data_IF_392710887497
#
_entry.id   IF_392710887497
#
_cell.length_a   1.000
_cell.length_b   1.000
_cell.length_c   1.000
_cell.angle_alpha   90.00
_cell.angle_beta   90.00
_cell.angle_gamma   90.00
#
_symmetry.space_group_name_H-M   'P 1'
#
loop_
_entity.id
_entity.type
_entity.pdbx_description
1 polymer ?
#
# COMPACT_ATOMS: atom_id res chain seq x y z
N UNK A 1 -14.92 -1.10 67.48
CA UNK A 1 -13.99 -0.11 67.32
C UNK A 1 -13.40 -0.74 65.43
N UNK A 2 -14.01 -0.63 64.74
CA UNK A 2 -13.66 -1.12 63.49
C UNK A 2 -14.25 -0.27 61.60
N UNK A 3 -15.10 0.47 62.20
CA UNK A 3 -15.52 1.55 61.19
C UNK A 3 -14.80 3.20 60.69
N UNK A 4 -14.08 3.36 62.01
CA UNK A 4 -13.75 4.53 62.10
C UNK A 4 -12.25 4.51 61.13
N UNK A 5 -11.68 3.50 60.10
CA UNK A 5 -10.49 3.25 59.22
C UNK A 5 -10.86 3.30 58.02
N UNK A 6 -12.09 2.75 57.61
CA UNK A 6 -12.47 2.71 56.16
C UNK A 6 -12.76 3.94 55.55
N UNK A 7 -13.42 5.09 56.21
CA UNK A 7 -13.96 6.17 55.91
C UNK A 7 -12.79 7.18 55.47
N UNK A 8 -11.46 7.23 56.31
CA UNK A 8 -10.65 7.65 55.91
C UNK A 8 -9.76 7.52 54.52
N UNK A 9 -9.73 6.32 54.72
CA UNK A 9 -9.22 5.44 53.59
C UNK A 9 -9.73 6.26 52.59
N UNK A 10 -10.92 6.03 52.20
CA UNK A 10 -11.87 5.95 51.01
C UNK A 10 -11.65 7.57 50.64
N UNK A 11 -11.53 8.65 51.42
CA UNK A 11 -12.15 10.03 51.21
C UNK A 11 -10.22 10.57 50.72
N UNK A 12 -9.47 9.73 51.14
CA UNK A 12 -7.69 9.30 50.84
C UNK A 12 -7.89 9.45 49.41
N UNK A 13 -8.17 7.94 49.16
CA UNK A 13 -8.12 7.44 47.65
C UNK A 13 -8.73 8.40 46.72
N UNK A 14 -10.09 8.77 46.99
CA UNK A 14 -10.73 9.55 46.02
C UNK A 14 -10.10 10.96 45.53
N UNK A 15 -9.52 11.68 46.71
CA UNK A 15 -8.72 12.96 46.51
C UNK A 15 -7.50 12.72 45.46
N UNK A 16 -6.74 12.13 45.70
CA UNK A 16 -5.60 11.16 45.17
C UNK A 16 -6.12 10.83 43.39
N UNK A 17 -6.84 9.72 43.19
CA UNK A 17 -7.98 9.39 41.63
C UNK A 17 -8.32 10.69 40.93
N UNK A 18 -8.97 11.41 41.41
CA UNK A 18 -9.44 12.81 41.04
C UNK A 18 -8.28 13.65 41.04
N UNK A 19 -7.58 13.90 41.82
CA UNK A 19 -6.06 14.96 41.11
C UNK A 19 -5.14 14.02 40.19
N UNK A 20 -5.17 13.05 40.53
CA UNK A 20 -4.58 12.42 39.31
C UNK A 20 -4.59 12.22 38.23
N UNK A 21 -6.42 11.91 37.56
CA UNK A 21 -7.02 11.77 36.39
C UNK A 21 -6.76 13.36 36.18
N UNK A 22 -7.38 14.15 36.53
CA UNK A 22 -7.00 15.89 36.33
C UNK A 22 -5.74 16.17 35.76
N UNK A 23 -4.56 15.57 36.51
CA UNK A 23 -3.33 16.03 35.80
C UNK A 23 -2.95 15.12 34.53
N UNK A 24 -3.75 14.12 34.46
CA UNK A 24 -3.83 13.00 33.21
C UNK A 24 -4.45 13.64 31.95
N UNK A 25 -5.92 14.29 32.28
CA UNK A 25 -6.70 14.93 31.38
C UNK A 25 -6.17 16.17 30.53
N UNK A 26 -5.30 16.95 31.81
CA UNK A 26 -4.60 18.35 31.15
C UNK A 26 -3.48 18.23 30.30
N UNK A 27 -2.99 17.12 30.21
CA UNK A 27 -1.39 16.61 30.32
C UNK A 27 -2.12 15.80 28.45
N UNK A 28 -2.64 15.30 28.74
CA UNK A 28 -3.56 14.86 26.90
C UNK A 28 -3.87 15.63 26.29
N UNK A 29 -4.71 16.56 26.96
CA UNK A 29 -5.29 18.06 25.62
C UNK A 29 -4.22 18.69 25.36
N UNK A 30 -2.70 18.39 26.38
CA UNK A 30 -1.70 19.39 25.00
C UNK A 30 -1.09 18.76 24.13
N UNK A 31 -1.25 17.33 24.53
CA UNK A 31 -0.79 16.79 23.66
C UNK A 31 -1.20 16.55 22.37
N UNK A 32 -2.63 16.68 22.54
CA UNK A 32 -3.45 16.06 21.35
C UNK A 32 -3.88 17.95 20.03
N UNK A 33 -3.85 18.97 21.33
CA UNK A 33 -3.64 20.33 20.65
C UNK A 33 -2.57 20.37 19.54
N UNK A 34 -0.95 20.24 20.15
CA UNK A 34 -0.15 20.00 19.24
C UNK A 34 -0.21 18.90 17.77
N UNK A 35 -0.94 17.61 18.04
CA UNK A 35 -1.22 16.60 16.92
C UNK A 35 -2.00 17.30 15.52
N UNK A 36 -2.80 18.03 16.15
CA UNK A 36 -3.74 18.31 15.52
C UNK A 36 -3.31 19.74 14.39
N UNK A 37 -1.94 20.33 15.10
CA UNK A 37 -1.83 21.57 14.35
C UNK A 37 -0.82 20.79 13.52
N UNK A 38 0.19 19.82 14.07
CA UNK A 38 1.13 19.07 13.03
C UNK A 38 0.21 18.75 11.85
N UNK A 39 -0.96 17.98 11.91
CA UNK A 39 -1.41 16.89 11.24
C UNK A 39 -2.25 18.20 10.31
N UNK A 40 -2.33 19.23 10.58
CA UNK A 40 -3.12 20.52 9.16
C UNK A 40 -1.98 21.25 8.59
N UNK A 41 -0.39 21.30 9.44
CA UNK A 41 0.78 21.47 8.37
C UNK A 41 0.71 20.68 7.42
N UNK A 42 0.68 19.10 7.98
CA UNK A 42 1.42 18.04 6.96
C UNK A 42 -0.18 17.59 6.18
N UNK A 43 -1.00 18.15 5.96
CA UNK A 43 -2.36 18.13 5.41
C UNK A 43 -1.75 19.69 4.25
N UNK A 44 -1.76 20.43 4.38
CA UNK A 44 -1.06 21.85 3.94
C UNK A 44 -0.19 21.41 2.75
N UNK A 45 1.14 20.41 3.13
CA UNK A 45 2.49 20.43 2.84
C UNK A 45 2.23 19.45 1.68
N UNK A 46 0.97 18.24 2.06
CA UNK A 46 0.32 17.21 0.90
C UNK A 46 -0.16 17.74 -0.32
N UNK A 47 -1.28 18.76 0.37
CA UNK A 47 -1.92 19.26 -1.03
C UNK A 47 -0.72 19.92 -2.52
N UNK A 48 0.23 20.39 -1.65
CA UNK A 48 1.20 21.37 -2.39
C UNK A 48 1.91 20.94 -2.79
N UNK A 49 2.44 19.08 -3.01
CA UNK A 49 3.05 18.12 -3.56
C UNK A 49 2.15 18.03 -4.88
N UNK A 50 0.97 17.39 -4.25
CA UNK A 50 0.25 16.79 -4.93
C UNK A 50 -0.06 17.49 -6.39
N UNK A 51 -0.44 18.98 -6.18
CA UNK A 51 -0.76 20.11 -7.32
C UNK A 51 0.44 20.35 -8.50
N UNK A 52 1.70 19.80 -7.93
CA UNK A 52 2.94 20.05 -8.38
C UNK A 52 3.36 18.33 -9.59
N UNK A 53 3.28 17.89 -8.85
CA UNK A 53 2.71 16.44 -9.77
C UNK A 53 2.32 16.53 -10.96
N UNK A 54 0.40 16.57 -10.45
CA UNK A 54 -0.84 16.56 -11.69
C UNK A 54 -0.15 17.56 -12.28
N UNK A 55 0.56 18.74 -11.84
CA UNK A 55 0.77 19.71 -13.44
C UNK A 55 2.22 19.39 -13.97
N UNK A 56 3.06 18.19 -13.47
CA UNK A 56 4.01 17.96 -14.36
C UNK A 56 3.32 16.79 -15.04
N UNK A 57 2.10 16.31 -14.83
CA UNK A 57 1.60 15.11 -15.39
C UNK A 57 0.50 15.24 -16.69
N UNK A 58 -0.27 16.55 -16.24
CA UNK A 58 -0.73 17.25 -17.65
C UNK A 58 0.36 18.33 -18.56
N UNK A 59 1.43 18.63 -17.74
CA UNK A 59 2.66 18.99 -19.16
C UNK A 59 3.16 18.33 -19.62
N UNK A 60 3.32 16.71 -19.50
CA UNK A 60 3.96 15.74 -20.21
C UNK A 60 3.15 15.01 -21.08
N UNK A 61 1.92 15.55 -21.46
CA UNK A 61 1.00 14.52 -22.23
C UNK A 61 1.11 15.05 -23.69
N UNK A 62 1.42 13.83 -24.70
CA UNK A 62 1.33 14.58 -25.97
C UNK A 62 -0.15 15.31 -26.23
N UNK A 63 -0.40 15.44 -26.79
CA UNK A 63 -2.10 15.45 -27.67
C UNK A 63 -2.22 14.52 -28.30
N UNK A 64 -2.61 13.52 -27.73
CA UNK A 64 -3.05 12.15 -28.52
C UNK A 64 -4.18 12.39 -29.14
N UNK A 65 -4.69 11.86 -30.53
CA UNK A 65 -5.78 11.83 -31.58
C UNK A 65 -6.49 10.59 -30.32
N UNK A 66 -7.70 11.18 -30.50
CA UNK A 66 -8.62 10.01 -29.62
C UNK A 66 -8.46 8.81 -30.03
N UNK A 67 -8.52 8.66 -31.45
CA UNK A 67 -8.38 7.23 -32.03
C UNK A 67 -6.56 6.39 -31.72
N UNK A 68 -5.90 7.19 -31.33
CA UNK A 68 -4.56 6.64 -30.63
C UNK A 68 -4.56 6.38 -29.31
N UNK A 69 -5.47 6.99 -28.37
CA UNK A 69 -5.56 6.98 -27.21
C UNK A 69 -6.40 6.24 -26.79
N UNK A 70 -7.54 5.22 -27.43
CA UNK A 70 -8.43 4.15 -27.39
C UNK A 70 -7.37 2.67 -27.78
N UNK A 71 -7.07 3.24 -28.93
CA UNK A 71 -5.87 2.20 -29.37
C UNK A 71 -4.93 1.84 -27.96
N UNK A 72 -4.52 2.72 -27.89
CA UNK A 72 -3.47 2.67 -26.59
C UNK A 72 -3.92 2.08 -25.44
N UNK A 73 -5.12 2.22 -25.01
CA UNK A 73 -6.41 1.82 -23.50
C UNK A 73 -6.57 0.18 -23.96
N UNK A 74 -6.71 -0.15 -25.08
CA UNK A 74 -6.91 -1.62 -25.42
C UNK A 74 -6.16 -2.51 -25.31
N UNK A 75 -4.79 -1.68 -25.72
CA UNK A 75 -3.53 -2.77 -26.04
C UNK A 75 -3.06 -2.67 -24.30
N UNK A 76 -3.54 -1.66 -23.56
CA UNK A 76 -3.46 -1.60 -22.15
C UNK A 76 -3.98 -2.71 -21.27
N UNK A 77 -5.26 -2.90 -21.44
CA UNK A 77 -6.00 -3.89 -21.19
C UNK A 77 -5.83 -5.32 -21.76
N UNK A 78 -5.17 -5.47 -22.90
CA UNK A 78 -5.16 -6.67 -23.59
C UNK A 78 -4.31 -7.54 -23.04
N UNK A 79 -3.18 -6.52 -22.18
CA UNK A 79 -1.46 -6.94 -21.64
C UNK A 79 -1.73 -7.30 -20.01
N UNK A 80 -2.35 -6.32 -19.82
CA UNK A 80 -3.07 -6.61 -18.08
C UNK A 80 -3.48 -7.73 -17.74
N UNK A 81 -4.90 -8.03 -19.06
CA UNK A 81 -5.15 -9.73 -18.87
C UNK A 81 -4.92 -10.67 -18.98
N UNK A 82 -3.85 -10.97 -20.01
CA UNK A 82 -2.90 -11.66 -20.50
C UNK A 82 -1.80 -12.09 -19.24
N UNK A 83 -1.18 -11.16 -18.47
CA UNK A 83 -0.42 -11.22 -17.04
C UNK A 83 -1.58 -11.82 -15.74
N UNK A 84 -2.57 -11.03 -15.63
CA UNK A 84 -3.51 -11.41 -14.46
C UNK A 84 -3.68 -13.10 -14.93
N UNK A 85 -4.15 -13.55 -15.95
CA UNK A 85 -3.99 -15.05 -16.98
C UNK A 85 -3.38 -15.88 -16.60
N UNK A 86 -1.96 -15.28 -16.48
CA UNK A 86 -0.55 -16.57 -16.45
C UNK A 86 -0.29 -16.07 -14.73
N UNK A 87 -0.44 -15.23 -14.16
CA UNK A 87 -0.15 -15.56 -12.89
C UNK A 87 -1.13 -16.09 -12.03
N UNK A 88 -2.19 -15.71 -12.19
CA UNK A 88 -3.58 -16.85 -11.35
C UNK A 88 -3.22 -17.69 -11.71
N UNK A 89 -2.88 -18.39 -13.21
CA UNK A 89 -2.97 -20.39 -13.32
C UNK A 89 -1.66 -21.06 -12.76
N UNK A 90 -0.16 -19.53 -12.93
CA UNK A 90 0.75 -20.23 -12.35
C UNK A 90 0.45 -20.27 -10.47
N UNK A 91 -0.17 -18.99 -9.73
CA UNK A 91 -0.23 -19.13 -8.24
C UNK A 91 -1.06 -20.54 -8.13
N UNK A 92 -1.96 -20.49 -8.45
CA UNK A 92 -3.22 -21.21 -7.97
C UNK A 92 -2.26 -23.11 -8.38
N UNK A 93 -1.79 -23.26 -9.33
CA UNK A 93 -1.01 -24.58 -9.89
C UNK A 93 0.27 -24.53 -8.20
N UNK A 94 0.90 -23.63 -8.02
CA UNK A 94 1.77 -23.60 -7.01
C UNK A 94 1.38 -23.48 -5.43
N UNK A 95 0.29 -22.98 -5.08
CA UNK A 95 -0.37 -22.98 -3.63
C UNK A 95 -1.72 -23.61 -3.68
N UNK A 96 -2.46 -24.31 -4.49
CA UNK A 96 -3.37 -25.19 -4.86
C UNK A 96 -3.21 -26.64 -4.69
N UNK A 97 -3.36 -27.38 -3.83
CA UNK A 97 -3.40 -28.73 -4.26
C UNK A 97 -4.46 -29.70 -5.04
N UNK A 98 -4.41 -30.46 -5.80
CA UNK A 98 -5.47 -31.24 -6.74
C UNK A 98 -6.43 -31.97 -5.79
N UNK A 99 -5.93 -32.20 -4.31
CA UNK A 99 -6.70 -32.33 -3.49
C UNK A 99 -7.20 -31.70 -2.28
N UNK A 100 -8.77 -31.72 -2.52
CA UNK A 100 -9.32 -30.45 -1.96
C UNK A 100 -10.48 -31.19 -0.90
N UNK A 101 -10.26 -31.22 0.29
CA UNK A 101 -10.48 -30.92 1.35
C UNK A 101 -11.56 -30.82 1.99
N UNK A 102 -11.53 -29.31 1.61
CA UNK A 102 -12.90 -27.93 1.93
C UNK A 102 -12.90 -26.65 0.98
N UNK A 103 -13.71 -26.67 0.56
CA UNK A 103 -13.75 -25.44 -0.16
C UNK A 103 -13.28 -24.66 0.07
N UNK A 104 -12.89 -23.57 0.82
CA UNK A 104 -12.19 -22.43 1.46
C UNK A 104 -11.01 -22.93 1.23
N UNK A 105 -9.94 -21.36 0.98
CA UNK A 105 -9.15 -21.38 1.54
C UNK A 105 -8.19 -21.68 2.45
N UNK A 106 -6.99 -22.55 2.35
CA UNK A 106 -6.47 -22.84 4.31
C UNK A 106 -5.37 -21.86 4.14
N UNK A 107 -5.17 -21.11 5.80
CA UNK A 107 -4.48 -20.60 6.01
C UNK A 107 -3.06 -20.41 5.60
N UNK A 108 -2.89 -21.66 5.40
CA UNK A 108 -1.44 -22.00 4.15
C UNK A 108 -1.72 -21.47 2.86
N UNK A 109 -2.65 -21.96 2.30
CA UNK A 109 -2.62 -21.53 0.95
C UNK A 109 -3.20 -20.31 0.78
N UNK A 110 -3.70 -19.41 1.56
CA UNK A 110 -3.80 -17.84 1.42
C UNK A 110 -2.43 -17.36 1.76
N UNK A 111 -1.66 -17.24 2.81
CA UNK A 111 -0.20 -16.63 2.86
C UNK A 111 0.88 -17.11 1.39
N UNK A 112 0.37 -18.71 1.17
CA UNK A 112 0.95 -19.38 -0.56
C UNK A 112 0.56 -18.11 -1.68
N UNK A 113 -0.28 -17.75 -1.16
CA UNK A 113 -0.90 -16.64 -2.93
C UNK A 113 -0.38 -15.77 -2.65
N UNK A 114 -0.59 -14.91 -1.55
CA UNK A 114 0.04 -13.65 -1.22
C UNK A 114 1.91 -13.46 -1.24
N UNK A 115 2.42 -14.27 -1.38
CA UNK A 115 3.87 -14.38 -1.61
C UNK A 115 4.10 -15.25 -3.11
N UNK A 116 3.49 -15.80 -3.81
CA UNK A 116 3.35 -16.29 -5.12
C UNK A 116 3.19 -14.93 -5.89
N UNK A 117 2.15 -14.05 -5.94
CA UNK A 117 2.19 -12.85 -6.16
C UNK A 117 2.92 -12.13 -6.76
N UNK A 118 3.30 -11.72 -5.29
CA UNK A 118 4.57 -10.95 -4.95
C UNK A 118 6.32 -11.57 -5.84
N UNK A 119 6.16 -13.21 -6.02
CA UNK A 119 7.75 -12.98 -6.32
C UNK A 119 6.96 -13.17 -7.97
N UNK A 120 5.58 -13.39 -8.62
CA UNK A 120 5.29 -13.11 -9.88
C UNK A 120 5.65 -12.24 -10.30
N UNK A 121 5.29 -10.83 -10.00
CA UNK A 121 5.50 -9.29 -10.47
C UNK A 121 6.85 -8.61 -10.59
N UNK A 122 7.77 -9.61 -8.77
CA UNK A 122 9.09 -8.99 -8.81
C UNK A 122 9.88 -9.93 -10.24
N UNK A 123 9.55 -11.18 -10.56
CA UNK A 123 10.27 -11.78 -11.67
C UNK A 123 10.07 -11.48 -13.05
N UNK A 124 7.97 -10.61 -12.89
CA UNK A 124 7.88 -9.85 -14.52
C UNK A 124 8.74 -9.04 -14.48
N UNK A 125 8.91 -7.69 -13.75
CA UNK A 125 9.51 -6.72 -13.75
C UNK A 125 10.82 -6.64 -14.38
N UNK A 126 11.91 -8.09 -13.75
CA UNK A 126 13.19 -8.12 -13.69
C UNK A 126 13.12 -8.81 -15.38
N UNK A 127 12.51 -9.60 -15.79
CA UNK A 127 12.26 -9.96 -17.21
C UNK A 127 12.04 -8.90 -18.11
N UNK A 128 11.17 -8.55 -17.76
CA UNK A 128 10.39 -6.23 -18.44
C UNK A 128 12.06 -5.89 -18.73
N UNK A 129 12.89 -5.78 -18.01
CA UNK A 129 14.35 -4.97 -17.58
C UNK A 129 15.28 -5.96 -18.64
N UNK A 130 15.57 -7.06 -18.59
CA UNK A 130 16.06 -8.23 -19.40
C UNK A 130 15.57 -7.84 -21.17
N UNK A 131 14.34 -8.25 -21.50
CA UNK A 131 13.74 -8.23 -22.57
C UNK A 131 14.40 -6.27 -23.65
N UNK A 132 14.49 -5.70 -22.74
CA UNK A 132 14.71 -4.34 -23.07
C UNK A 132 16.14 -3.85 -23.48
N UNK A 133 17.03 -4.47 -22.68
CA UNK A 133 18.22 -4.46 -23.10
C UNK A 133 18.49 -5.35 -24.13
N UNK A 134 18.06 -6.82 -24.30
CA UNK A 134 18.14 -7.63 -25.38
C UNK A 134 17.76 -6.93 -26.93
N UNK A 135 16.26 -5.82 -26.94
CA UNK A 135 16.19 -5.58 -27.85
C UNK A 135 17.20 -4.25 -28.28
N UNK A 136 17.54 -3.82 -27.36
CA UNK A 136 18.68 -1.98 -27.47
C UNK A 136 19.86 -3.16 -27.67
N UNK A 137 19.97 -4.59 -27.77
CA UNK A 137 21.96 -5.00 -28.05
C UNK A 137 21.21 -5.45 -29.72
N UNK A 138 20.39 -6.04 -30.06
CA UNK A 138 19.94 -6.37 -31.34
C UNK A 138 19.59 -5.21 -32.34
N UNK A 139 19.39 -3.78 -31.60
CA UNK A 139 19.32 -2.70 -32.90
C UNK A 139 20.61 -2.85 -33.09
N UNK A 140 22.05 -2.70 -32.26
CA UNK A 140 23.60 -1.91 -32.47
C UNK A 140 23.57 -3.36 -33.04
N UNK A 141 22.94 -4.60 -33.11
CA UNK A 141 23.79 -5.67 -33.93
C UNK A 141 23.70 -5.00 -35.47
N UNK A 142 22.35 -5.10 -35.68
CA UNK A 142 22.06 -4.93 -36.77
C UNK A 142 22.46 -3.24 -37.69
N UNK A 143 22.98 -2.26 -36.70
CA UNK A 143 23.55 -1.24 -37.23
C UNK A 143 25.10 -1.66 -37.65
N UNK A 144 26.16 -2.30 -36.69
CA UNK A 144 27.16 -3.13 -36.93
C UNK A 144 27.42 -3.96 -38.36
N UNK A 145 26.40 -4.28 -39.05
CA UNK A 145 26.15 -5.26 -40.37
C UNK A 145 26.01 -4.12 -41.48
N UNK A 146 25.63 -2.79 -41.25
CA UNK A 146 25.66 -2.40 -42.67
C UNK A 146 26.54 -1.11 -42.55
#
# INVERSE_FOLDING_TARGET
MFESHVSKILTGWTLTIFTGLGLFYLSRKATTKHRQEQMLARRRAQRAIENIENKKIMAGLPQLDETKLKLVQDLEIEMMSDMYNRMTSACHKKCILPLYNEPELGKGESVCIDRCIAKYLDIHEKIGKKLTQISMNEQKIQESSS
#
